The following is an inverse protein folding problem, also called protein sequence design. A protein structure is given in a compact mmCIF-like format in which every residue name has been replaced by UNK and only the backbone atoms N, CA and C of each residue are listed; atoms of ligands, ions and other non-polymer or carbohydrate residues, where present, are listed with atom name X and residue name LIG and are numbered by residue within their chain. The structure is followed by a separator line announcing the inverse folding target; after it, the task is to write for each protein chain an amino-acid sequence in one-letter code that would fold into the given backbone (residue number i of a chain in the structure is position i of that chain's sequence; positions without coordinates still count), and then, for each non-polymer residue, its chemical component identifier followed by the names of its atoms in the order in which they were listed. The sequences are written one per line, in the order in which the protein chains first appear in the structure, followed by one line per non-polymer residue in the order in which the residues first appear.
data_IF_987322073740
#
_entry.id   IF_987322073740
#
_cell.length_a   1.000
_cell.length_b   1.000
_cell.length_c   1.000
_cell.angle_alpha   90.00
_cell.angle_beta   90.00
_cell.angle_gamma   90.00
#
_symmetry.space_group_name_H-M   'P 1'
#
loop_
_entity.id
_entity.type
_entity.pdbx_description
1 polymer ?
#
# COMPACT_ATOMS: atom_id res chain seq x y z
N UNK A 1 21.59 2.97 34.09
CA UNK A 1 20.56 4.06 33.30
C UNK A 1 20.53 4.54 32.30
N UNK A 2 21.85 4.61 32.11
CA UNK A 2 22.51 4.96 30.54
C UNK A 2 22.32 4.65 29.11
N UNK A 3 21.77 3.39 29.42
CA UNK A 3 21.96 2.82 27.81
C UNK A 3 19.88 2.46 27.73
N UNK A 4 19.47 2.88 28.44
CA UNK A 4 17.70 3.24 28.00
C UNK A 4 17.69 4.27 27.51
N UNK A 5 18.29 5.01 28.29
CA UNK A 5 18.02 6.33 27.09
C UNK A 5 18.60 6.85 26.12
N UNK A 6 19.79 5.97 26.17
CA UNK A 6 20.35 6.42 24.34
C UNK A 6 19.75 5.26 23.55
N UNK A 7 19.64 3.84 23.35
CA UNK A 7 18.34 3.16 22.91
C UNK A 7 17.49 4.10 22.22
N UNK A 8 16.43 4.97 23.03
CA UNK A 8 15.79 5.45 23.24
C UNK A 8 15.29 6.74 21.97
N UNK A 9 16.59 7.83 21.73
CA UNK A 9 17.48 8.15 21.11
C UNK A 9 17.55 8.10 19.77
N UNK A 10 18.23 6.94 19.77
CA UNK A 10 19.09 6.20 18.75
C UNK A 10 17.23 6.07 17.90
N UNK A 11 16.58 5.22 18.42
CA UNK A 11 15.31 4.45 17.60
C UNK A 11 14.43 5.81 17.50
N UNK A 12 14.46 6.97 17.94
CA UNK A 12 13.90 8.38 17.78
C UNK A 12 14.83 8.70 16.43
N UNK A 13 15.85 8.88 16.31
CA UNK A 13 16.57 9.28 15.43
C UNK A 13 16.50 8.16 13.91
N UNK A 14 16.23 7.14 14.25
CA UNK A 14 16.20 6.09 12.93
C UNK A 14 14.66 6.45 12.47
N UNK A 15 13.61 7.23 12.91
CA UNK A 15 12.68 7.04 12.36
C UNK A 15 12.33 8.61 12.33
N UNK A 16 13.27 9.49 12.30
CA UNK A 16 13.58 10.46 11.60
C UNK A 16 14.17 10.37 10.31
N UNK A 17 15.01 9.26 10.30
CA UNK A 17 15.61 9.20 8.89
C UNK A 17 14.99 7.87 8.14
N UNK A 18 14.01 7.66 8.51
CA UNK A 18 13.00 7.53 7.32
C UNK A 18 12.47 7.45 5.85
N UNK A 19 13.20 7.22 5.32
CA UNK A 19 13.30 7.48 3.86
C UNK A 19 11.60 7.15 3.37
N UNK A 20 11.06 7.98 2.63
CA UNK A 20 10.20 7.63 1.40
C UNK A 20 10.40 6.70 0.13
N UNK A 21 10.32 5.33 0.76
CA UNK A 21 10.60 4.64 -0.39
C UNK A 21 9.25 4.62 -1.34
N UNK A 22 9.97 4.89 -2.67
CA UNK A 22 9.15 4.81 -3.71
C UNK A 22 9.17 3.70 -4.69
N UNK A 23 7.89 2.71 -4.78
CA UNK A 23 8.45 1.93 -5.28
C UNK A 23 7.40 1.72 -6.53
N UNK A 24 7.26 1.49 -7.34
CA UNK A 24 6.28 0.64 -8.65
C UNK A 24 5.29 0.45 -8.24
N UNK A 25 4.81 1.29 -7.38
CA UNK A 25 2.88 1.30 -6.85
C UNK A 25 2.75 2.70 -6.07
N UNK A 26 0.99 2.70 -7.28
CA UNK A 26 0.23 4.10 -6.90
C UNK A 26 -0.78 3.86 -5.70
N UNK A 27 -1.08 4.13 -4.73
CA UNK A 27 -2.27 3.78 -3.93
C UNK A 27 -3.25 5.14 -3.78
N UNK A 28 -4.86 4.90 -3.07
CA UNK A 28 -5.65 5.75 -2.87
C UNK A 28 -5.72 5.18 -1.41
N UNK A 29 -6.38 5.95 -0.53
CA UNK A 29 -6.51 5.74 0.53
C UNK A 29 -8.10 6.15 0.62
N UNK A 30 -8.96 5.21 1.52
CA UNK A 30 -10.43 6.21 1.37
C UNK A 30 -11.32 5.50 2.14
N UNK A 31 -11.99 6.29 2.70
CA UNK A 31 -12.78 6.11 3.96
C UNK A 31 -14.66 5.57 3.69
N UNK A 32 -15.08 4.34 3.73
CA UNK A 32 -16.49 3.65 3.64
C UNK A 32 -17.56 4.73 4.38
N UNK A 33 -18.45 5.12 4.03
CA UNK A 33 -19.45 5.70 4.34
C UNK A 33 -20.51 4.96 5.28
N UNK A 34 -20.67 5.52 6.36
CA UNK A 34 -21.19 4.45 7.72
C UNK A 34 -22.87 3.95 7.13
N UNK A 35 -23.57 5.35 6.32
CA UNK A 35 -24.41 5.48 5.68
C UNK A 35 -25.05 5.60 4.42
N UNK A 36 -25.43 5.09 3.63
CA UNK A 36 -25.60 5.73 2.38
C UNK A 36 -26.42 6.99 1.91
N UNK A 37 -26.08 7.58 2.58
CA UNK A 37 -26.25 9.35 2.91
C UNK A 37 -25.15 9.90 1.57
N UNK A 38 -25.53 10.20 0.75
CA UNK A 38 -24.63 10.77 -0.84
C UNK A 38 -24.10 12.17 -0.12
N UNK A 39 -23.10 11.92 0.50
CA UNK A 39 -22.65 13.28 0.77
C UNK A 39 -20.74 13.40 1.53
N UNK A 40 -20.33 11.78 1.42
CA UNK A 40 -18.60 12.06 1.30
C UNK A 40 -17.91 11.78 0.27
N UNK A 41 -17.98 11.17 -0.55
CA UNK A 41 -17.53 11.29 -2.04
C UNK A 41 -17.89 12.23 -3.01
N UNK A 42 -16.51 13.23 -3.58
CA UNK A 42 -16.68 14.43 -4.33
C UNK A 42 -17.03 14.03 -5.62
N UNK A 43 -16.82 12.86 -6.24
CA UNK A 43 -17.53 12.54 -7.77
C UNK A 43 -18.88 11.20 -7.70
N UNK A 44 -19.78 11.65 -7.80
CA UNK A 44 -20.68 10.64 -7.79
C UNK A 44 -21.08 10.55 -9.14
N UNK A 45 -21.16 9.12 -9.74
CA UNK A 45 -20.81 8.41 -11.11
C UNK A 45 -22.32 8.26 -11.23
N UNK A 46 -22.74 7.74 -12.48
CA UNK A 46 -23.91 7.06 -13.32
C UNK A 46 -23.34 5.51 -14.12
N UNK A 47 -23.38 4.96 -12.84
CA UNK A 47 -22.61 3.45 -12.93
C UNK A 47 -22.93 2.70 -14.72
N UNK A 48 -23.67 3.10 -14.93
CA UNK A 48 -24.42 1.96 -16.40
C UNK A 48 -23.24 2.09 -17.07
N UNK A 49 -22.32 3.21 -17.38
CA UNK A 49 -21.85 3.39 -18.48
C UNK A 49 -20.24 3.34 -18.50
N UNK A 50 -20.07 2.16 -17.35
CA UNK A 50 -18.58 2.48 -17.23
C UNK A 50 -18.09 0.92 -17.74
N UNK A 51 -17.05 0.26 -18.70
CA UNK A 51 -16.31 -0.65 -18.89
C UNK A 51 -16.09 -1.18 -17.72
N UNK A 52 -16.17 -1.79 -16.48
CA UNK A 52 -16.11 -2.39 -14.95
C UNK A 52 -14.86 -3.75 -15.70
N UNK A 53 -13.81 -3.21 -15.64
CA UNK A 53 -12.70 -4.78 -16.07
C UNK A 53 -12.57 -5.46 -14.95
N UNK A 54 -13.24 -5.72 -14.04
CA UNK A 54 -13.22 -6.32 -12.72
C UNK A 54 -13.87 -6.21 -11.63
N UNK A 55 -13.63 -7.38 -10.29
CA UNK A 55 -14.10 -7.15 -9.09
C UNK A 55 -13.44 -7.36 -8.12
N UNK A 56 -13.59 -6.51 -6.84
CA UNK A 56 -12.89 -6.68 -5.47
C UNK A 56 -13.70 -7.03 -4.24
N UNK A 57 -13.91 -7.88 -3.86
CA UNK A 57 -14.63 -7.68 -2.48
C UNK A 57 -14.34 -8.81 -1.16
N UNK A 58 -14.08 -7.85 -0.10
CA UNK A 58 -13.26 -8.32 1.47
C UNK A 58 -14.68 -9.71 1.50
N UNK A 59 -15.55 -8.95 1.37
CA UNK A 59 -16.88 -10.14 2.39
C UNK A 59 -16.80 -11.79 2.18
N UNK A 60 -16.23 -11.75 0.64
CA UNK A 60 -16.61 -13.41 0.29
C UNK A 60 -15.06 -13.78 0.38
N UNK A 61 -14.01 -13.51 -0.04
CA UNK A 61 -12.74 -14.20 0.66
C UNK A 61 -11.27 -13.56 0.28
N UNK A 62 -10.22 -13.84 1.16
CA UNK A 62 -9.08 -13.00 1.56
C UNK A 62 -8.30 -13.08 -0.09
N UNK A 63 -8.84 -14.23 -1.03
CA UNK A 63 -8.11 -14.46 -2.39
C UNK A 63 -8.54 -13.21 -3.39
N UNK A 64 -9.86 -12.56 -3.04
CA UNK A 64 -10.64 -11.55 -3.81
C UNK A 64 -10.12 -10.23 -3.45
N UNK A 65 -9.21 -10.37 -2.81
CA UNK A 65 -8.52 -8.84 -2.29
C UNK A 65 -7.28 -8.78 -3.60
N UNK A 66 -7.24 -9.44 -4.65
CA UNK A 66 -5.88 -9.24 -5.17
C UNK A 66 -6.36 -9.40 -7.45
N UNK A 67 -6.84 -8.29 -7.73
CA UNK A 67 -6.99 -8.68 -9.27
C UNK A 67 -5.98 -8.86 -10.11
N UNK A 68 -5.53 -9.59 -10.26
CA UNK A 68 -4.23 -9.10 -11.74
C UNK A 68 -4.73 -9.45 -13.11
N UNK A 69 -4.56 -8.21 -14.14
CA UNK A 69 -5.27 -7.59 -15.14
C UNK A 69 -4.25 -7.20 -15.84
N UNK A 70 -4.54 -6.92 -17.47
CA UNK A 70 -3.86 -5.96 -18.13
C UNK A 70 -4.47 -4.91 -18.02
N UNK A 71 -4.01 -3.75 -18.22
CA UNK A 71 -4.96 -2.53 -18.11
C UNK A 71 -4.47 -1.61 -19.22
N UNK A 72 -5.37 -1.16 -20.20
CA UNK A 72 -5.20 -0.54 -21.28
C UNK A 72 -4.49 0.72 -20.81
N UNK A 73 -3.36 1.35 -21.52
CA UNK A 73 -2.48 2.70 -21.18
C UNK A 73 -2.67 3.04 -22.81
N UNK A 74 -2.48 4.34 -23.07
CA UNK A 74 -2.23 5.68 -23.86
C UNK A 74 -1.04 6.37 -23.81
N UNK A 75 -0.55 7.06 -24.64
CA UNK A 75 0.70 7.89 -24.72
C UNK A 75 -0.38 9.36 -23.89
N UNK A 76 0.06 10.00 -22.76
CA UNK A 76 -0.43 11.44 -22.96
C UNK A 76 -0.73 12.02 -23.77
N UNK A 77 -1.88 12.87 -24.26
CA UNK A 77 -2.88 13.76 -25.24
C UNK A 77 -3.14 14.87 -24.20
N UNK A 78 -3.28 16.10 -25.52
CA UNK A 78 -4.16 17.19 -24.53
C UNK A 78 -5.48 17.13 -24.39
N UNK A 79 -6.44 16.26 -24.65
CA UNK A 79 -7.98 15.51 -24.81
C UNK A 79 -7.69 14.96 -23.44
N UNK A 80 -6.85 13.55 -23.41
CA UNK A 80 -6.42 12.35 -22.43
C UNK A 80 -5.17 12.60 -21.78
N UNK A 81 -5.04 13.43 -20.81
CA UNK A 81 -3.39 13.84 -19.89
C UNK A 81 -3.23 12.67 -19.35
N UNK A 82 -4.44 12.14 -18.65
CA UNK A 82 -4.17 10.76 -17.57
C UNK A 82 -4.14 9.16 -18.62
N UNK A 83 -4.43 9.78 -20.11
CA UNK A 83 -4.26 8.06 -20.73
C UNK A 83 -6.01 7.55 -21.21
N UNK A 84 -5.93 6.53 -20.64
CA UNK A 84 -7.81 5.64 -20.52
C UNK A 84 -8.39 5.14 -18.96
N UNK A 85 -9.00 5.30 -18.86
CA UNK A 85 -9.79 4.89 -18.16
C UNK A 85 -10.25 3.89 -17.77
N UNK A 86 -10.17 3.37 -16.53
CA UNK A 86 -10.38 1.51 -16.36
C UNK A 86 -11.32 1.86 -14.89
N UNK A 87 -12.16 0.89 -15.18
CA UNK A 87 -13.11 0.64 -13.66
C UNK A 87 -12.78 -0.31 -13.13
N UNK A 88 -12.97 -0.63 -11.54
CA UNK A 88 -12.81 -1.67 -10.94
C UNK A 88 -14.05 -1.74 -9.82
N UNK A 89 -14.88 -2.80 -9.27
CA UNK A 89 -16.11 -2.08 -8.85
C UNK A 89 -15.63 -2.95 -7.14
N UNK A 90 -15.88 -2.12 -6.32
CA UNK A 90 -15.41 -2.79 -5.11
C UNK A 90 -16.90 -3.12 -4.08
N UNK A 91 -16.68 -4.31 -3.85
CA UNK A 91 -18.05 -4.42 -3.13
C UNK A 91 -17.95 -4.83 -1.96
N UNK A 92 -18.89 -4.91 -0.85
CA UNK A 92 -18.96 -5.76 0.19
C UNK A 92 -18.06 -5.05 1.28
N UNK A 93 -17.52 -3.99 1.12
CA UNK A 93 -16.52 -2.92 1.86
C UNK A 93 -17.19 -2.81 3.06
N UNK A 94 -16.82 -2.53 4.48
CA UNK A 94 -17.51 -2.80 5.80
C UNK A 94 -17.37 -1.29 5.99
N UNK A 95 -18.73 -1.08 6.48
CA UNK A 95 -19.32 0.55 6.64
C UNK A 95 -18.21 1.04 7.74
N UNK A 96 -17.76 2.44 7.32
CA UNK A 96 -17.08 2.78 8.41
C UNK A 96 -15.42 2.49 8.13
N UNK A 97 -15.25 1.27 7.68
CA UNK A 97 -14.18 1.06 7.75
C UNK A 97 -12.93 2.02 6.43
N UNK A 98 -12.06 2.08 6.68
CA UNK A 98 -11.01 2.61 5.93
C UNK A 98 -10.29 1.59 5.26
N UNK A 99 -10.13 1.86 3.66
CA UNK A 99 -9.17 1.06 2.70
C UNK A 99 -8.57 1.79 2.31
N UNK A 100 -6.94 0.96 1.96
CA UNK A 100 -6.02 1.44 0.61
C UNK A 100 -6.18 0.55 -0.69
N UNK A 101 -6.52 1.00 -1.89
CA UNK A 101 -6.23 0.44 -3.28
C UNK A 101 -4.91 0.59 -3.42
N UNK A 102 -4.16 -0.79 -3.94
CA UNK A 102 -2.75 -0.47 -4.87
C UNK A 102 -2.71 -0.68 -5.85
N UNK A 103 -2.29 -0.52 -6.77
CA UNK A 103 -1.83 -1.10 -8.27
C UNK A 103 -0.47 -0.95 -8.05
N UNK A 104 -0.12 -2.63 -8.51
CA UNK A 104 1.20 -2.74 -8.61
C UNK A 104 1.66 -2.90 -10.37
N UNK A 105 2.78 -2.80 -10.36
CA UNK A 105 3.32 -2.80 -11.41
C UNK A 105 5.02 -3.79 -11.78
N UNK A 106 5.25 -3.76 -13.06
CA UNK A 106 6.68 -4.28 -12.96
C UNK A 106 7.44 -3.08 -13.31
N UNK A 107 9.05 -2.87 -12.88
CA UNK A 107 9.61 -2.07 -13.23
C UNK A 107 10.06 -1.74 -14.48
N UNK A 108 10.34 -3.15 -15.67
CA UNK A 108 10.52 -2.77 -16.80
C UNK A 108 8.97 -2.59 -17.60
N UNK A 109 8.21 -2.23 -17.24
CA UNK A 109 6.85 -1.57 -17.80
C UNK A 109 6.98 -0.17 -17.65
N UNK A 110 7.11 0.74 -17.83
CA UNK A 110 7.32 2.25 -17.28
C UNK A 110 6.07 2.38 -17.77
N UNK A 111 5.18 3.10 -16.70
CA UNK A 111 3.53 3.52 -16.65
C UNK A 111 3.52 4.46 -15.60
N UNK A 112 2.83 5.14 -15.75
CA UNK A 112 2.24 6.28 -14.32
C UNK A 112 0.83 6.03 -14.61
N UNK A 113 0.40 6.34 -13.27
CA UNK A 113 -1.06 5.86 -12.67
C UNK A 113 -1.56 6.76 -12.05
N UNK A 114 -3.31 7.06 -12.17
CA UNK A 114 -3.73 7.99 -11.40
C UNK A 114 -5.06 6.88 -10.56
N UNK A 115 -5.31 7.22 -9.39
CA UNK A 115 -6.44 6.39 -8.82
C UNK A 115 -7.28 7.44 -8.04
N UNK A 116 -8.57 7.38 -8.24
CA UNK A 116 -9.53 7.95 -7.43
C UNK A 116 -10.78 7.21 -6.88
N UNK A 117 -11.64 7.08 -6.08
CA UNK A 117 -12.48 6.13 -5.96
C UNK A 117 -13.82 7.07 -5.91
N UNK A 118 -14.77 6.41 -6.48
CA UNK A 118 -16.45 6.81 -6.92
C UNK A 118 -17.73 6.41 -6.24
N UNK A 119 -18.43 6.83 -5.75
CA UNK A 119 -19.83 6.30 -5.36
C UNK A 119 -20.93 6.24 -6.48
N UNK A 120 -21.81 5.14 -6.84
CA UNK A 120 -22.54 4.82 -7.54
C UNK A 120 -23.64 6.67 -7.34
N UNK A 121 -24.24 7.19 -8.45
CA UNK A 121 -25.22 8.00 -8.34
C UNK A 121 -26.24 7.12 -7.68
N UNK A 122 -26.95 5.81 -8.36
CA UNK A 122 -28.11 5.19 -7.74
C UNK A 122 -27.56 4.27 -6.18
N UNK A 123 -28.10 4.89 -5.05
CA UNK A 123 -27.90 4.66 -4.08
C UNK A 123 -28.71 2.91 -3.81
N UNK A 124 -27.83 2.37 -4.56
CA UNK A 124 -28.18 0.55 -4.13
C UNK A 124 -27.79 0.17 -2.95
N UNK A 125 -28.41 -0.58 -2.43
CA UNK A 125 -28.42 -1.21 -0.96
C UNK A 125 -27.28 -1.23 -0.39
N UNK A 126 -26.12 -1.09 -0.94
CA UNK A 126 -25.17 -1.37 -0.69
C UNK A 126 -23.52 -0.65 -0.29
N UNK A 127 -22.55 -0.89 0.32
CA UNK A 127 -21.36 0.04 0.46
C UNK A 127 -20.44 0.15 -0.69
N UNK A 128 -20.88 -0.45 -1.82
CA UNK A 128 -20.59 -0.07 -3.20
C UNK A 128 -19.77 0.44 -3.81
N UNK A 129 -18.26 0.58 -4.56
CA UNK A 129 -17.56 1.91 -4.59
C UNK A 129 -17.07 1.55 -6.06
N UNK A 130 -16.73 2.85 -6.43
CA UNK A 130 -15.69 2.31 -7.91
C UNK A 130 -14.64 2.78 -7.69
N UNK A 131 -13.76 1.84 -7.88
CA UNK A 131 -12.12 2.22 -8.39
C UNK A 131 -12.06 2.82 -9.87
N UNK A 132 -11.44 4.12 -10.01
CA UNK A 132 -10.92 4.50 -11.35
C UNK A 132 -9.57 4.59 -11.37
N UNK A 133 -9.12 3.90 -12.32
CA UNK A 133 -7.47 3.66 -13.17
C UNK A 133 -7.29 4.30 -13.74
N UNK A 134 -6.86 5.46 -13.55
CA UNK A 134 -6.20 5.80 -15.56
C UNK A 134 -4.67 5.62 -15.73
N UNK A 135 -4.34 5.18 -16.53
CA UNK A 135 -2.97 4.59 -17.14
C UNK A 135 -2.77 4.92 -18.08
N UNK A 136 -1.38 5.73 -18.57
CA UNK A 136 -0.80 6.19 -19.77
C UNK A 136 0.91 5.06 -19.59
N UNK A 137 1.24 5.37 -20.89
CA UNK A 137 2.87 4.87 -21.10
C UNK A 137 3.90 6.30 -21.26
N UNK A 138 4.72 5.41 -20.10
CA UNK A 138 5.47 6.46 -19.64
C UNK A 138 7.07 6.12 -20.33
N UNK A 139 7.13 6.01 -21.73
CA UNK A 139 8.28 5.57 -22.06
C UNK A 139 8.43 6.46 -23.84
N UNK A 140 9.62 6.32 -24.45
CA UNK A 140 10.25 6.61 -26.12
C UNK A 140 10.31 5.80 -26.34
N UNK A 141 10.11 5.43 -27.59
CA UNK A 141 10.55 3.94 -28.26
C UNK A 141 10.83 4.73 -30.14
N UNK A 142 12.14 4.29 -30.56
CA UNK A 142 11.77 4.31 -32.46
C UNK A 142 10.88 3.54 -32.66
N UNK A 143 10.19 2.70 -32.60
CA UNK A 143 9.00 1.63 -33.05
C UNK A 143 7.97 2.81 -32.71
N UNK A 144 7.46 3.06 -33.98
CA UNK A 144 6.68 3.64 -34.45
C UNK A 144 5.36 3.26 -34.32
N UNK A 145 5.14 1.81 -34.29
CA UNK A 145 4.20 1.34 -34.04
C UNK A 145 3.81 1.13 -32.59
N UNK A 146 4.69 0.60 -31.74
CA UNK A 146 4.56 0.95 -29.90
C UNK A 146 4.29 2.36 -29.66
N UNK A 147 4.52 3.10 -30.47
CA UNK A 147 4.35 4.69 -30.05
C UNK A 147 2.91 5.40 -30.54
N UNK A 148 2.25 4.42 -31.47
CA UNK A 148 0.77 4.81 -31.74
C UNK A 148 0.08 4.04 -31.30
N UNK A 149 0.07 2.96 -30.61
CA UNK A 149 -0.61 1.70 -29.85
C UNK A 149 0.17 1.28 -28.91
N UNK A 150 0.76 1.68 -27.54
CA UNK A 150 1.80 1.20 -26.39
C UNK A 150 0.84 -0.32 -26.20
N UNK A 151 1.76 -1.39 -25.73
CA UNK A 151 0.91 -2.79 -25.01
C UNK A 151 0.56 -2.08 -24.08
N UNK A 152 -0.84 -2.71 -23.57
CA UNK A 152 -1.66 -3.33 -21.95
C UNK A 152 -0.42 -3.05 -21.19
N UNK A 153 -0.28 -3.39 -19.68
CA UNK A 153 0.51 -3.44 -18.56
C UNK A 153 0.17 -3.79 -17.97
N UNK A 154 0.38 -5.39 -17.51
CA UNK A 154 -0.23 -6.32 -15.99
C UNK A 154 0.28 -5.70 -15.14
N UNK A 155 -0.62 -5.61 -14.20
CA UNK A 155 -0.77 -4.83 -13.14
C UNK A 155 -1.68 -5.87 -11.67
N UNK A 156 -1.15 -5.92 -10.32
CA UNK A 156 -1.79 -6.36 -9.19
C UNK A 156 -2.46 -5.22 -8.80
N UNK A 157 -3.70 -5.56 -8.96
CA UNK A 157 -4.81 -4.12 -7.91
C UNK A 157 -5.30 -5.21 -7.04
N UNK A 158 -4.74 -4.48 -5.56
CA UNK A 158 -4.31 -5.03 -4.27
C UNK A 158 -5.47 -4.10 -3.30
N UNK A 159 -6.58 -5.05 -2.15
CA UNK A 159 -7.79 -3.76 -1.66
C UNK A 159 -7.37 -4.32 -0.48
N UNK A 160 -6.80 -3.53 0.91
CA UNK A 160 -6.51 -3.82 1.86
C UNK A 160 -7.08 -2.98 3.05
N UNK A 161 -7.60 -3.48 3.81
CA UNK A 161 -8.37 -2.88 5.07
C UNK A 161 -7.24 -2.56 6.18
N UNK A 162 -7.56 -1.36 6.91
CA UNK A 162 -6.80 -0.26 7.64
C UNK A 162 -7.50 -1.40 9.38
N UNK A 163 -6.68 -1.29 9.79
CA UNK A 163 -7.09 -2.15 11.37
C UNK A 163 -6.82 -0.65 12.10
N UNK A 164 -7.65 0.17 12.77
CA UNK A 164 -8.28 1.10 13.59
C UNK A 164 -8.41 2.37 12.56
N UNK A 165 -8.07 1.81 11.59
CA UNK A 165 -7.63 3.41 10.59
C UNK A 165 -6.33 4.02 10.54
N UNK A 166 -5.18 3.53 11.31
CA UNK A 166 -4.10 3.56 11.39
C UNK A 166 -3.16 3.03 10.33
N UNK A 167 -3.02 1.92 10.68
CA UNK A 167 -2.28 0.49 9.73
C UNK A 167 -2.68 -0.22 8.90
N UNK A 168 -2.17 -0.22 7.66
CA UNK A 168 -3.00 -2.19 6.69
C UNK A 168 -3.18 -3.01 7.25
N UNK A 169 -4.18 -3.87 7.62
CA UNK A 169 -4.15 -5.10 7.84
C UNK A 169 -3.18 -6.36 7.80
N UNK A 170 -2.61 -6.37 6.45
CA UNK A 170 -1.49 -6.76 5.90
C UNK A 170 -0.17 -7.04 6.73
N UNK A 171 0.30 -5.75 7.24
CA UNK A 171 1.60 -5.00 7.60
C UNK A 171 1.63 -5.47 8.96
N UNK A 172 0.35 -6.17 9.63
CA UNK A 172 0.36 -6.47 11.20
C UNK A 172 1.19 -7.53 11.45
N UNK A 173 1.49 -8.84 10.44
CA UNK A 173 2.22 -10.08 10.43
C UNK A 173 3.61 -9.69 10.73
N UNK A 174 3.98 -8.55 9.81
CA UNK A 174 5.14 -8.37 8.95
C UNK A 174 5.74 -7.41 10.92
N UNK A 175 4.81 -6.51 11.29
CA UNK A 175 5.27 -4.97 12.18
C UNK A 175 5.67 -6.03 13.43
N UNK A 176 4.78 -7.46 14.08
CA UNK A 176 4.74 -8.38 14.75
C UNK A 176 5.97 -9.19 14.85
N UNK A 177 6.71 -9.73 13.47
CA UNK A 177 7.79 -10.43 13.12
C UNK A 177 9.08 -9.29 13.44
N UNK A 178 9.01 -8.12 13.39
CA UNK A 178 9.94 -7.16 13.41
C UNK A 178 10.17 -6.83 14.69
N UNK A 179 9.00 -6.87 15.82
CA UNK A 179 9.03 -6.72 17.18
C UNK A 179 9.68 -7.66 18.03
N UNK A 180 9.44 -8.85 17.51
CA UNK A 180 10.00 -10.10 17.90
C UNK A 180 11.25 -10.55 17.89
N UNK A 181 11.62 -10.35 16.84
CA UNK A 181 12.91 -10.36 16.18
C UNK A 181 14.07 -8.74 16.87
N UNK A 182 13.36 -8.01 16.90
CA UNK A 182 14.01 -6.92 17.79
C UNK A 182 14.10 -7.13 19.64
N UNK A 183 13.40 -7.66 19.86
CA UNK A 183 13.44 -8.41 20.96
C UNK A 183 14.56 -9.57 21.34
N UNK A 184 14.55 -10.48 20.44
CA UNK A 184 15.44 -11.72 20.35
C UNK A 184 16.93 -10.78 20.42
N UNK A 185 16.81 -9.89 19.36
CA UNK A 185 18.06 -9.57 19.33
C UNK A 185 18.68 -8.41 20.33
N UNK A 186 17.78 -7.44 21.22
CA UNK A 186 18.23 -6.81 22.35
C UNK A 186 18.45 -7.71 23.49
N UNK A 187 17.50 -9.15 23.98
CA UNK A 187 17.97 -9.93 25.01
C UNK A 187 19.53 -10.55 24.73
N UNK A 188 19.55 -11.05 23.49
CA UNK A 188 20.90 -11.89 22.87
C UNK A 188 22.33 -10.73 23.37
N UNK A 189 22.15 -9.43 22.90
CA UNK A 189 22.44 -8.08 23.43
C UNK A 189 23.13 -8.58 24.93
N UNK A 190 22.40 -7.98 25.75
CA UNK A 190 21.94 -7.92 26.91
C UNK A 190 23.40 -8.98 27.39
N UNK A 191 23.04 -10.61 27.19
CA UNK A 191 23.51 -11.78 27.46
C UNK A 191 25.11 -11.89 27.45
N UNK A 192 25.75 -11.04 26.34
CA UNK A 192 26.38 -10.60 25.57
C UNK A 192 27.25 -9.79 26.75
N UNK A 193 26.71 -8.87 26.78
CA UNK A 193 27.44 -7.72 27.51
C UNK A 193 27.67 -8.00 28.84
N UNK A 194 26.63 -8.79 29.54
CA UNK A 194 26.36 -9.51 31.28
C UNK A 194 28.07 -10.50 31.52
N UNK A 195 27.87 -11.42 30.25
CA UNK A 195 29.28 -11.97 30.08
C UNK A 195 30.44 -11.48 29.62
N UNK A 196 30.80 -10.26 29.27
CA UNK A 196 32.05 -9.54 28.81
C UNK A 196 32.43 -8.86 30.48
N UNK A 197 31.18 -8.50 30.76
CA UNK A 197 31.10 -7.75 32.34
C UNK A 197 31.98 -9.22 33.07
N UNK A 198 31.29 -10.25 33.10
CA UNK A 198 31.72 -11.50 33.88
C UNK A 198 33.39 -11.77 33.95
N UNK A 199 33.52 -11.81 32.65
CA UNK A 199 34.84 -12.13 32.37
C UNK A 199 36.03 -10.70 33.02
N UNK A 200 35.46 -9.76 32.13
CA UNK A 200 36.69 -8.34 32.97
C UNK A 200 36.67 -8.28 34.39
N UNK A 201 35.36 -8.42 35.29
CA UNK A 201 35.94 -8.43 36.97
C UNK A 201 36.34 -9.61 37.23
N UNK A 202 36.36 -10.96 37.14
CA UNK A 202 37.32 -11.83 37.06
C UNK A 202 38.83 -11.40 36.70
N UNK A 203 38.77 -11.29 35.81
CA UNK A 203 40.49 -10.78 35.22
C UNK A 203 41.06 -9.15 35.94
N UNK A 204 40.01 -8.63 36.54
CA UNK A 204 40.99 -7.49 37.65
C UNK A 204 40.84 -8.19 39.05
N UNK A 205 39.67 -9.18 39.41
CA UNK A 205 40.51 -9.70 40.68
C UNK A 205 41.41 -10.66 40.72
N UNK A 206 42.05 -10.98 39.68
CA UNK A 206 43.04 -12.03 39.69
C UNK A 206 44.67 -11.26 39.37
N UNK A 207 44.15 -9.96 38.97
CA UNK A 207 45.49 -8.73 39.26
C UNK A 207 45.77 -8.42 40.69
N UNK A 208 44.68 -8.14 40.78
CA UNK A 208 44.69 -7.51 42.80
C UNK A 208 44.99 -8.13 43.53
N UNK A 209 45.00 -9.75 43.59
CA UNK A 209 45.89 -10.36 44.27
C UNK A 209 46.71 -11.15 43.97
#
# INVERSE_FOLDING_TARGET
MVGLDAFFFFFTWLLLWAPSAKANTEKVIFSVPDAPSGGALENVINGSEFNVIGQLSPAESPEKLLLRIELPREFPTESAPHGVDSWVLLKGLKPGARYEARVCWAATTPSDFWLSVHSPLDNGPGSDLYLKISAIASYYTTNTTLMNNPEPVLVDIILDEYLLGILPRSLLNVGLFVVVMAGVAWYAGFQVIRWLDGITRKGLKDKVT
#
